data_IF_739302791416
#
_entry.id   IF_739302791416
#
_cell.length_a   1.000
_cell.length_b   1.000
_cell.length_c   1.000
_cell.angle_alpha   90.00
_cell.angle_beta   90.00
_cell.angle_gamma   90.00
#
_symmetry.space_group_name_H-M   'P 1'
#
loop_
_entity.id
_entity.type
_entity.pdbx_description
1 polymer ?
#
# COMPACT_ATOMS: atom_id res chain seq x y z
N UNK A 1 1.92 12.45 16.93
CA UNK A 1 2.00 11.39 17.27
C UNK A 1 2.25 11.02 18.93
N UNK A 2 1.38 10.80 19.56
CA UNK A 2 1.75 10.32 21.20
C UNK A 2 2.84 9.39 21.52
N UNK A 3 4.34 9.56 22.25
CA UNK A 3 4.22 8.08 22.49
C UNK A 3 3.87 7.15 23.01
N UNK A 4 3.16 7.53 23.90
CA UNK A 4 2.05 6.35 25.06
C UNK A 4 1.19 5.38 23.96
N UNK A 5 0.69 6.51 22.91
CA UNK A 5 -0.03 5.58 21.64
C UNK A 5 0.75 4.58 21.13
N UNK A 6 1.83 5.21 20.86
CA UNK A 6 2.35 3.98 19.85
C UNK A 6 3.00 3.31 20.64
N UNK A 7 3.41 3.17 21.99
CA UNK A 7 3.94 1.83 22.93
C UNK A 7 2.58 0.69 23.17
N UNK A 8 1.71 1.68 23.09
CA UNK A 8 0.58 0.95 23.43
C UNK A 8 -0.15 0.14 21.90
N UNK A 9 0.11 0.45 20.90
CA UNK A 9 0.13 -0.45 19.77
C UNK A 9 0.63 -1.12 19.21
N UNK A 10 1.93 -0.93 19.57
CA UNK A 10 3.08 -2.25 18.88
C UNK A 10 3.13 -3.12 20.47
N UNK A 11 2.86 -2.33 21.46
CA UNK A 11 1.89 -3.76 22.32
C UNK A 11 0.59 -4.45 22.41
N UNK A 12 -0.44 -4.02 20.96
CA UNK A 12 -1.29 -4.52 20.28
C UNK A 12 -0.69 -5.71 19.48
N UNK A 13 -0.23 -5.48 18.62
CA UNK A 13 0.57 -5.97 17.21
C UNK A 13 1.39 -7.23 17.96
N UNK A 14 2.07 -6.97 18.97
CA UNK A 14 2.94 -8.63 19.44
C UNK A 14 1.96 -9.48 20.18
N UNK A 15 0.72 -9.08 20.64
CA UNK A 15 -0.31 -9.58 21.52
C UNK A 15 -1.45 -10.56 20.43
N UNK A 16 -1.55 -9.48 19.44
CA UNK A 16 -2.74 -10.14 18.67
C UNK A 16 -1.90 -11.14 17.53
N UNK A 17 -0.32 -10.41 17.24
CA UNK A 17 0.18 -11.27 15.68
C UNK A 17 -0.84 -11.24 14.79
N UNK A 18 -1.04 -10.00 14.38
CA UNK A 18 -2.19 -9.52 12.85
C UNK A 18 -1.37 -10.20 11.95
N UNK A 19 -2.12 -11.05 11.31
CA UNK A 19 -2.17 -11.37 9.88
C UNK A 19 -2.24 -10.22 8.59
N UNK A 20 -1.04 -9.70 8.15
CA UNK A 20 -0.75 -8.89 6.59
C UNK A 20 -0.87 -9.12 5.91
N UNK A 21 -1.89 -8.76 4.93
CA UNK A 21 -1.66 -9.72 3.33
C UNK A 21 -0.75 -8.31 2.81
N UNK A 22 0.43 -8.51 1.75
CA UNK A 22 0.96 -7.73 1.51
C UNK A 22 1.50 -8.29 0.04
N UNK A 23 0.79 -7.60 -1.01
CA UNK A 23 0.97 -7.67 -2.19
C UNK A 23 1.92 -6.36 -2.47
N UNK A 24 3.30 -6.37 -2.40
CA UNK A 24 4.70 -5.68 -2.69
C UNK A 24 5.40 -6.14 -3.56
N UNK A 25 6.27 -4.87 -4.19
CA UNK A 25 7.28 -5.27 -5.04
C UNK A 25 8.05 -6.10 -4.87
N UNK A 26 9.02 -7.09 -5.88
CA UNK A 26 10.31 -7.48 -5.67
C UNK A 26 11.59 -6.65 -4.60
N UNK A 27 11.75 -6.03 -4.49
CA UNK A 27 13.09 -5.06 -3.68
C UNK A 27 12.80 -5.23 -2.67
N UNK A 28 11.33 -4.49 -2.14
CA UNK A 28 11.51 -4.59 -0.69
C UNK A 28 10.55 -5.76 0.05
N UNK A 29 10.02 -6.80 -0.91
CA UNK A 29 9.43 -8.00 -0.25
C UNK A 29 9.92 -8.81 0.75
N UNK A 30 11.32 -9.24 0.89
CA UNK A 30 11.71 -9.55 1.74
C UNK A 30 12.22 -8.95 2.77
N UNK A 31 12.46 -7.70 2.89
CA UNK A 31 13.12 -6.34 4.11
C UNK A 31 11.51 -6.33 4.66
N UNK A 32 10.39 -5.83 4.04
CA UNK A 32 8.97 -5.71 4.86
C UNK A 32 8.57 -7.30 5.37
N UNK A 33 8.81 -8.16 4.59
CA UNK A 33 8.32 -9.30 5.68
C UNK A 33 8.70 -9.11 7.20
N UNK A 34 10.38 -9.16 7.19
CA UNK A 34 11.41 -9.25 8.32
C UNK A 34 10.67 -7.95 9.23
N UNK A 35 10.43 -6.64 8.81
CA UNK A 35 10.00 -5.78 9.50
C UNK A 35 8.53 -5.88 10.18
N UNK A 36 7.92 -6.88 9.80
CA UNK A 36 6.37 -6.84 10.35
C UNK A 36 6.63 -8.34 11.22
N UNK A 37 7.68 -8.89 10.79
CA UNK A 37 8.13 -10.23 11.74
C UNK A 37 8.95 -9.68 13.28
N UNK A 38 9.57 -8.87 12.92
CA UNK A 38 10.23 -8.07 14.03
C UNK A 38 9.57 -6.88 14.96
N UNK A 39 8.64 -6.68 14.83
CA UNK A 39 7.16 -5.69 15.33
C UNK A 39 6.50 -6.72 16.22
N UNK A 40 6.31 -8.37 15.44
CA UNK A 40 5.71 -8.95 15.97
C UNK A 40 4.20 -9.41 15.35
N UNK A 41 4.32 -9.04 14.08
CA UNK A 41 3.20 -8.87 12.61
C UNK A 41 3.03 -10.50 12.57
N UNK A 42 2.22 -11.27 11.56
CA UNK A 42 2.79 -11.94 10.55
C UNK A 42 2.46 -11.71 9.19
N UNK A 43 3.26 -11.63 8.43
CA UNK A 43 3.08 -10.97 6.84
C UNK A 43 2.76 -12.66 5.79
N UNK A 44 1.97 -12.16 4.81
CA UNK A 44 1.86 -13.55 4.14
C UNK A 44 2.22 -11.96 2.46
N UNK A 45 2.73 -13.13 1.93
CA UNK A 45 3.26 -12.11 0.74
C UNK A 45 2.47 -12.87 -1.08
N UNK A 46 1.01 -13.68 -0.46
CA UNK A 46 0.64 -13.58 -1.69
C UNK A 46 -0.11 -12.71 -3.13
N UNK A 47 -0.07 -13.49 -3.89
CA UNK A 47 -0.35 -12.34 -5.10
C UNK A 47 -1.18 -13.27 -6.36
N UNK A 48 -1.19 -14.75 -5.93
CA UNK A 48 -1.87 -15.66 -7.27
C UNK A 48 -3.85 -14.67 -6.98
N UNK A 49 -4.14 -14.80 -8.27
CA UNK A 49 -5.45 -14.40 -8.25
C UNK A 49 -6.71 -14.81 -7.75
N UNK A 50 -6.26 -16.43 -7.78
CA UNK A 50 -7.14 -17.32 -7.50
C UNK A 50 -6.88 -17.41 -5.86
N UNK A 51 -6.36 -17.36 -5.37
CA UNK A 51 -6.84 -17.40 -3.39
C UNK A 51 -6.69 -16.40 -3.19
N UNK A 52 -6.66 -15.12 -3.80
CA UNK A 52 -7.19 -13.50 -3.07
C UNK A 52 -8.50 -13.10 -2.15
N UNK A 53 -9.39 -13.36 -2.47
CA UNK A 53 -10.54 -13.72 -1.36
C UNK A 53 -10.51 -14.38 -0.35
N UNK A 54 -9.81 -15.67 -0.37
CA UNK A 54 -9.53 -16.64 0.50
C UNK A 54 -8.65 -16.25 1.48
N UNK A 55 -7.37 -15.35 1.23
CA UNK A 55 -6.61 -15.05 2.24
C UNK A 55 -6.86 -13.98 2.51
N UNK A 56 -7.26 -12.72 1.27
CA UNK A 56 -7.82 -11.69 2.51
C UNK A 56 -8.99 -11.91 3.26
N UNK A 57 -9.70 -12.84 3.33
CA UNK A 57 -10.78 -13.36 4.27
C UNK A 57 -9.65 -13.50 5.66
N UNK A 58 -8.83 -14.34 5.91
CA UNK A 58 -8.26 -14.36 6.88
C UNK A 58 -7.14 -13.24 7.06
N UNK A 59 -7.07 -12.67 6.47
CA UNK A 59 -5.91 -11.40 7.19
C UNK A 59 -6.53 -10.32 7.74
N UNK A 60 -5.75 -9.51 8.42
CA UNK A 60 -5.83 -8.70 9.50
C UNK A 60 -6.20 -7.09 8.79
N UNK A 61 -5.33 -7.18 7.40
CA UNK A 61 -4.93 -5.97 6.84
C UNK A 61 -3.93 -6.08 5.57
N UNK A 62 -4.84 -5.13 4.73
CA UNK A 62 -3.97 -5.19 3.18
C UNK A 62 -3.15 -4.24 2.84
N UNK A 63 -2.09 -4.74 2.40
CA UNK A 63 -0.85 -3.78 2.34
C UNK A 63 -0.88 -3.84 0.53
N UNK A 64 -0.73 -3.04 -0.38
CA UNK A 64 -0.60 -3.03 -2.27
C UNK A 64 0.53 -2.00 -1.96
N UNK A 65 1.70 -2.34 -2.90
CA UNK A 65 2.81 -1.60 -3.40
C UNK A 65 2.75 -1.88 -4.74
N UNK A 66 2.93 -0.76 -6.09
CA UNK A 66 2.84 -1.21 -7.25
C UNK A 66 4.67 -0.98 -7.36
N UNK A 67 5.39 -0.68 -6.85
CA UNK A 67 6.98 -1.32 -7.16
C UNK A 67 7.27 -1.61 -8.31
N UNK A 68 7.20 -2.84 -8.65
CA UNK A 68 7.72 -3.83 -9.67
C UNK A 68 5.88 -4.43 -10.71
N UNK A 69 5.47 -3.66 -11.21
CA UNK A 69 4.34 -3.89 -11.29
C UNK A 69 4.36 -4.91 -13.20
N UNK A 70 3.41 -5.66 -13.19
CA UNK A 70 2.96 -6.48 -14.15
C UNK A 70 1.39 -7.22 -14.17
N UNK A 71 1.01 -7.30 -15.25
CA UNK A 71 -0.17 -7.57 -15.62
C UNK A 71 -1.37 -8.29 -14.74
N UNK A 72 -0.34 -9.57 -14.07
CA UNK A 72 -1.38 -10.29 -13.39
C UNK A 72 -0.97 -9.99 -11.72
N UNK A 73 0.01 -9.57 -11.36
CA UNK A 73 0.05 -8.56 -10.11
C UNK A 73 -0.99 -7.72 -9.91
N UNK A 74 -1.24 -6.78 -10.65
CA UNK A 74 -2.18 -5.79 -10.79
C UNK A 74 -3.51 -6.25 -10.99
N UNK A 75 -3.52 -7.33 -11.50
CA UNK A 75 -5.04 -8.37 -11.72
C UNK A 75 -5.14 -8.54 -9.56
N UNK A 76 -3.97 -9.46 -8.93
CA UNK A 76 -4.32 -9.66 -7.69
C UNK A 76 -4.43 -8.37 -6.77
N UNK A 77 -3.69 -7.31 -7.10
CA UNK A 77 -3.97 -6.18 -6.21
C UNK A 77 -5.54 -5.68 -6.33
N UNK A 78 -6.35 -5.87 -7.69
CA UNK A 78 -7.87 -4.99 -7.91
C UNK A 78 -8.55 -6.52 -6.93
N UNK A 79 -8.44 -7.61 -7.08
CA UNK A 79 -9.20 -8.78 -6.83
C UNK A 79 -8.93 -8.79 -5.28
N UNK A 80 -7.48 -8.74 -4.29
CA UNK A 80 -7.44 -8.55 -2.90
C UNK A 80 -8.15 -7.33 -2.74
N UNK A 81 -7.76 -5.84 -3.28
CA UNK A 81 -8.54 -4.58 -3.16
C UNK A 81 -9.79 -4.91 -2.84
N UNK A 82 -10.83 -5.16 -3.74
CA UNK A 82 -11.92 -5.39 -3.72
C UNK A 82 -12.45 -6.00 -2.89
N UNK A 83 -11.80 -7.10 -2.61
CA UNK A 83 -12.27 -8.03 -1.14
C UNK A 83 -11.68 -7.91 -0.38
N UNK A 84 -11.00 -7.11 0.16
CA UNK A 84 -10.73 -6.34 1.54
C UNK A 84 -11.76 -5.15 1.59
N UNK A 85 -12.45 -4.31 0.83
CA UNK A 85 -13.11 -3.16 0.53
C UNK A 85 -14.30 -3.60 1.14
N UNK A 86 -14.97 -5.01 0.44
CA UNK A 86 -16.04 -5.64 0.81
C UNK A 86 -16.32 -6.16 2.04
N UNK A 87 -15.01 -6.81 2.50
CA UNK A 87 -15.15 -6.87 3.57
C UNK A 87 -14.68 -6.17 5.14
N UNK A 88 -14.69 -4.95 4.97
CA UNK A 88 -14.38 -3.94 5.31
C UNK A 88 -13.39 -3.95 6.09
N UNK A 89 -12.06 -4.65 5.28
CA UNK A 89 -10.52 -4.64 6.18
C UNK A 89 -9.69 -3.16 5.53
N UNK A 90 -8.85 -2.76 6.51
CA UNK A 90 -8.25 -1.82 5.99
C UNK A 90 -6.91 -2.12 5.16
N UNK A 91 -7.22 -1.00 4.02
CA UNK A 91 -5.88 -0.98 3.04
C UNK A 91 -5.05 -0.16 3.15
N UNK A 92 -3.90 -0.10 3.06
CA UNK A 92 -2.49 0.77 2.94
C UNK A 92 -2.40 0.46 1.65
N UNK A 93 -2.06 1.63 0.57
CA UNK A 93 -1.66 1.41 -1.04
C UNK A 93 -0.25 2.49 -0.38
N UNK A 94 0.45 2.08 -1.20
CA UNK A 94 1.76 2.88 -1.60
C UNK A 94 1.76 3.04 -2.89
N UNK A 95 2.12 3.86 -3.38
CA UNK A 95 1.55 4.43 -5.13
C UNK A 95 2.93 4.73 -5.88
N UNK A 96 4.04 3.49 -6.07
CA UNK A 96 5.49 3.66 -5.97
C UNK A 96 6.04 4.51 -7.24
N UNK A 97 6.12 5.13 -7.64
CA UNK A 97 6.79 5.83 -8.69
C UNK A 97 5.49 6.46 -9.69
N UNK A 98 4.34 6.78 -8.63
CA UNK A 98 2.89 7.17 -9.59
C UNK A 98 3.48 8.85 -10.20
N UNK A 99 3.08 8.87 -11.30
CA UNK A 99 3.85 10.48 -12.28
C UNK A 99 5.14 9.88 -12.92
N UNK A 100 5.60 9.02 -13.12
CA UNK A 100 7.05 8.68 -13.29
C UNK A 100 6.53 7.91 -14.80
N UNK A 101 5.65 6.94 -15.03
CA UNK A 101 4.53 6.72 -16.32
C UNK A 101 3.28 7.05 -16.24
N UNK A 102 2.97 6.93 -17.19
CA UNK A 102 0.82 6.91 -17.70
C UNK A 102 0.46 5.48 -16.78
N UNK A 103 1.33 4.28 -17.11
CA UNK A 103 0.85 3.17 -16.60
C UNK A 103 0.93 2.96 -14.94
N UNK A 104 1.64 3.53 -14.60
CA UNK A 104 2.02 3.59 -12.76
C UNK A 104 0.52 4.41 -11.86
N UNK A 105 0.44 5.70 -12.47
CA UNK A 105 -0.38 6.82 -12.71
C UNK A 105 -2.19 5.87 -12.62
N UNK A 106 -1.90 5.46 -13.80
CA UNK A 106 -3.41 4.54 -14.16
C UNK A 106 -3.61 3.81 -12.82
N UNK A 107 -3.06 2.62 -12.95
CA UNK A 107 -3.03 1.49 -12.06
C UNK A 107 -3.21 2.14 -10.17
N UNK A 108 -2.28 3.51 -9.85
CA UNK A 108 -2.96 3.61 -8.46
C UNK A 108 -4.38 4.45 -8.76
N UNK A 109 -4.36 4.76 -9.51
CA UNK A 109 -5.94 5.25 -9.50
C UNK A 109 -7.31 4.54 -9.67
N UNK A 110 -6.70 3.49 -10.82
CA UNK A 110 -7.92 2.24 -10.56
C UNK A 110 -7.93 1.22 -8.96
N UNK A 111 -6.72 0.82 -8.40
CA UNK A 111 -6.60 0.89 -6.81
C UNK A 111 -7.37 1.73 -6.30
N UNK A 112 -7.08 3.10 -6.45
CA UNK A 112 -7.80 4.24 -5.13
C UNK A 112 -9.57 3.72 -5.59
N UNK A 113 -9.77 3.89 -7.00
CA UNK A 113 -11.27 4.04 -6.91
C UNK A 113 -11.99 2.72 -6.90
N UNK A 114 -11.23 1.66 -7.22
CA UNK A 114 -12.22 0.22 -7.12
C UNK A 114 -11.89 -0.26 -5.55
N UNK A 115 -10.74 0.27 -4.67
CA UNK A 115 -10.48 -0.78 -3.75
C UNK A 115 -10.81 0.54 -2.44
N UNK A 116 -10.68 1.65 -2.51
CA UNK A 116 -11.11 2.50 -1.43
C UNK A 116 -9.79 2.32 -0.28
N UNK A 117 -8.64 2.54 -0.64
CA UNK A 117 -8.19 2.50 0.31
C UNK A 117 -7.95 3.37 2.06
N UNK A 118 -7.95 2.97 2.77
CA UNK A 118 -7.52 3.52 4.48
C UNK A 118 -6.61 4.47 4.76
N UNK A 119 -5.81 4.26 3.92
CA UNK A 119 -4.53 4.92 3.99
C UNK A 119 -3.69 4.85 2.18
N UNK A 120 -3.31 5.52 2.09
CA UNK A 120 -2.66 6.02 1.14
C UNK A 120 -1.12 6.94 1.35
N UNK A 121 0.15 6.03 1.27
CA UNK A 121 1.38 6.55 1.39
C UNK A 121 2.74 6.70 0.73
N UNK A 122 2.67 7.68 0.09
CA UNK A 122 4.06 7.84 -0.71
C UNK A 122 4.54 9.26 -0.13
N UNK A 123 5.90 9.29 -1.54
CA UNK A 123 6.30 10.27 -1.24
C UNK A 123 5.64 12.00 -1.85
N UNK A 124 6.30 13.27 -1.64
CA UNK A 124 5.77 14.29 -2.03
C UNK A 124 4.98 14.58 -3.68
N UNK A 125 6.27 13.69 -4.56
CA UNK A 125 5.84 13.81 -5.56
C UNK A 125 4.81 12.65 -6.21
N UNK A 126 5.09 11.19 -5.64
CA UNK A 126 3.93 10.41 -5.95
C UNK A 126 2.30 11.21 -5.34
N UNK A 127 2.35 11.43 -4.17
CA UNK A 127 0.82 12.44 -3.67
C UNK A 127 0.37 13.44 -4.64
N UNK A 128 1.57 14.04 -5.28
CA UNK A 128 1.07 15.01 -6.24
C UNK A 128 0.97 14.81 -7.62
N UNK A 129 1.03 13.52 -8.02
CA UNK A 129 1.20 13.39 -9.20
C UNK A 129 -0.31 12.40 -9.39
N UNK A 130 -0.87 12.24 -8.27
CA UNK A 130 -2.58 11.74 -8.09
C UNK A 130 -3.22 12.64 -8.11
N UNK A 131 -2.97 13.94 -7.63
CA UNK A 131 -3.78 15.00 -7.66
C UNK A 131 -3.77 16.13 -8.96
N UNK A 132 -2.50 16.22 -9.62
CA UNK A 132 -2.26 16.80 -10.14
C UNK A 132 -1.35 15.55 -11.56
N UNK A 133 -2.01 16.18 -13.08
CA UNK A 133 -1.67 14.92 -14.25
C UNK A 133 -0.32 15.87 -14.70
N UNK A 134 -0.11 17.41 -14.26
CA UNK A 134 1.23 17.23 -14.98
C UNK A 134 2.66 17.76 -14.00
N UNK A 135 2.30 16.64 -12.72
CA UNK A 135 3.58 16.69 -11.89
C UNK A 135 3.73 15.42 -12.45
N UNK A 136 5.19 15.52 -12.97
CA UNK A 136 5.94 14.14 -13.04
C UNK A 136 7.05 13.96 -11.78
N UNK A 137 7.08 12.83 -11.38
CA UNK A 137 7.94 11.95 -10.55
C UNK A 137 9.22 11.44 -11.24
N UNK A 138 10.52 11.13 -10.64
CA UNK A 138 11.61 10.47 -11.11
C UNK A 138 11.74 9.27 -10.45
N UNK A 139 10.84 8.23 -10.68
CA UNK A 139 11.12 6.65 -9.83
C UNK A 139 10.45 7.02 -8.85
N UNK A 140 11.56 6.43 -7.76
CA UNK A 140 10.95 6.30 -6.29
C UNK A 140 11.64 7.69 -5.69
N UNK A 141 12.54 8.71 -6.29
CA UNK A 141 12.75 9.39 -5.83
C UNK A 141 11.61 10.95 -5.67
N UNK A 142 11.58 11.46 -4.59
CA UNK A 142 10.82 13.03 -4.72
C UNK A 142 11.47 13.87 -5.43
N UNK A 143 10.95 14.64 -5.87
CA UNK A 143 11.40 16.09 -7.26
C UNK A 143 10.77 17.19 -6.49
N UNK A 144 9.82 17.12 -5.49
CA UNK A 144 9.23 17.41 -4.88
C UNK A 144 9.20 17.99 -3.29
N UNK A 145 9.32 19.14 -2.02
CA UNK A 145 9.44 18.92 -1.27
C UNK A 145 7.82 18.71 -0.34
N UNK A 146 8.24 17.88 0.92
CA UNK A 146 7.37 17.24 1.44
C UNK A 146 6.06 18.18 1.91
N UNK A 147 6.78 19.82 2.25
CA UNK A 147 5.98 20.53 2.67
C UNK A 147 4.91 21.15 1.33
N UNK A 148 5.50 21.12 0.04
CA UNK A 148 4.44 21.49 -0.88
C UNK A 148 3.79 20.30 -1.33
N UNK A 149 3.55 19.00 -0.71
CA UNK A 149 2.16 18.07 -0.55
C UNK A 149 1.50 18.09 -0.12
N UNK A 150 1.72 18.76 1.27
CA UNK A 150 0.71 18.73 2.68
C UNK A 150 -0.90 19.04 2.03
N UNK A 151 -0.72 20.05 1.03
CA UNK A 151 -2.54 20.41 0.67
C UNK A 151 -2.74 19.46 -0.53
N UNK A 152 -1.90 19.07 -1.32
CA UNK A 152 -2.14 17.96 -2.03
C UNK A 152 -2.81 16.69 -1.29
N UNK A 153 -2.39 16.55 0.05
CA UNK A 153 -2.48 15.24 0.33
C UNK A 153 -3.79 15.03 1.20
N UNK A 154 -4.48 16.53 0.90
CA UNK A 154 -5.72 16.69 2.45
C UNK A 154 -6.77 16.48 0.81
N UNK A 155 -6.76 16.56 -0.22
CA UNK A 155 -7.53 16.03 -1.04
C UNK A 155 -8.05 14.66 -1.39
#
# INVERSE_FOLDING_TARGET
>A
MNQEHLKRDLALVRAKSPLVHNITNYVAMNFSANALLAIGASPVMAHAVEEMDDMVGIASALVINIGTLDAEWVRGMLAAGRAAHRLGKPIVLDPVGAGATPYRTQVAWEIIRECRPTIIRGNASEIMALVNADIKSKGVDSSQSSDDAVDSAKQ
#
